data_IF_461913831210
#
_entry.id   IF_461913831210
#
_cell.length_a   1.000
_cell.length_b   1.000
_cell.length_c   1.000
_cell.angle_alpha   90.00
_cell.angle_beta   90.00
_cell.angle_gamma   90.00
#
_symmetry.space_group_name_H-M   'P 1'
#
loop_
_entity.id
_entity.type
_entity.pdbx_description
1 polymer ?
#
# COMPACT_ATOMS: atom_id res chain seq x y z
N UNK A 1 -38.30 -15.67 10.22
CA UNK A 1 -38.93 -15.71 8.84
C UNK A 1 -38.90 -15.32 7.79
N UNK A 2 -37.67 -14.97 6.68
CA UNK A 2 -37.37 -16.03 5.41
C UNK A 2 -38.55 -15.28 4.57
N UNK A 3 -38.20 -14.12 3.71
CA UNK A 3 -37.67 -14.44 1.97
C UNK A 3 -37.64 -12.95 1.82
N UNK A 4 -36.10 -12.24 1.13
CA UNK A 4 -36.00 -12.76 0.06
C UNK A 4 -36.58 -12.07 -1.60
N UNK A 5 -35.92 -10.58 -2.11
CA UNK A 5 -36.03 -10.99 -3.53
C UNK A 5 -36.39 -9.40 -3.85
N UNK A 6 -36.15 -8.42 -4.68
CA UNK A 6 -35.09 -8.28 -5.51
C UNK A 6 -34.73 -6.72 -5.32
N UNK A 7 -33.45 -6.46 -5.68
CA UNK A 7 -32.51 -6.95 -7.14
C UNK A 7 -31.30 -6.21 -6.92
N UNK A 8 -30.19 -7.01 -6.61
CA UNK A 8 -28.85 -7.26 -6.90
C UNK A 8 -28.00 -7.36 -7.51
N UNK A 9 -28.15 -7.29 -9.17
CA UNK A 9 -27.53 -7.71 -10.27
C UNK A 9 -26.41 -6.73 -10.42
N UNK A 10 -24.98 -6.85 -9.86
CA UNK A 10 -24.22 -6.77 -11.06
C UNK A 10 -23.74 -8.20 -11.77
N UNK A 11 -24.09 -7.96 -12.75
CA UNK A 11 -23.66 -8.77 -13.81
C UNK A 11 -22.07 -8.92 -13.87
N UNK A 12 -21.58 -10.53 -13.59
CA UNK A 12 -20.68 -11.03 -13.79
C UNK A 12 -20.34 -11.39 -15.26
N UNK A 13 -19.41 -10.38 -15.66
CA UNK A 13 -18.96 -9.47 -17.07
C UNK A 13 -17.05 -9.73 -16.73
N UNK A 14 -16.93 -11.46 -16.75
CA UNK A 14 -15.54 -11.32 -16.92
C UNK A 14 -15.39 -11.74 -17.66
N UNK A 15 -14.68 -10.38 -18.59
CA UNK A 15 -13.75 -10.44 -19.31
C UNK A 15 -12.40 -11.07 -19.15
N UNK A 16 -12.13 -12.28 -19.59
CA UNK A 16 -10.59 -12.93 -19.90
C UNK A 16 -9.77 -11.70 -20.41
N UNK A 17 -8.86 -11.03 -19.40
CA UNK A 17 -7.87 -10.18 -19.79
C UNK A 17 -6.92 -10.71 -19.76
N UNK A 18 -6.18 -11.15 -20.96
CA UNK A 18 -4.96 -11.30 -20.85
C UNK A 18 -3.84 -11.43 -20.11
N UNK A 19 -3.65 -12.39 -19.76
CA UNK A 19 -2.09 -11.39 -19.01
C UNK A 19 -0.63 -11.10 -19.98
N UNK A 20 -1.08 -9.65 -19.42
CA UNK A 20 0.28 -8.60 -20.16
C UNK A 20 0.96 -8.23 -19.27
N UNK A 21 2.28 -8.42 -19.17
CA UNK A 21 3.35 -7.81 -18.50
C UNK A 21 3.51 -6.46 -18.95
N UNK A 22 4.20 -5.84 -18.38
CA UNK A 22 4.15 -4.60 -18.23
C UNK A 22 5.41 -4.47 -20.19
N UNK A 23 4.12 -3.58 -20.97
CA UNK A 23 4.78 -3.86 -22.44
C UNK A 23 6.31 -3.26 -22.41
N UNK A 24 6.64 -3.51 -23.77
CA UNK A 24 8.17 -3.31 -23.87
C UNK A 24 8.13 -2.11 -24.41
N UNK A 25 7.02 -0.68 -24.32
CA UNK A 25 7.13 0.64 -24.22
C UNK A 25 6.97 1.43 -23.39
N UNK A 26 6.11 0.59 -22.61
CA UNK A 26 6.35 1.02 -21.22
C UNK A 26 7.69 0.89 -20.34
N UNK A 27 7.81 -0.32 -20.47
CA UNK A 27 10.21 -0.19 -20.09
C UNK A 27 10.68 0.85 -20.61
N UNK A 28 10.29 0.47 -21.72
CA UNK A 28 11.43 2.15 -22.49
C UNK A 28 10.69 3.49 -22.08
N UNK A 29 9.96 3.91 -21.96
CA UNK A 29 9.07 4.95 -21.32
C UNK A 29 9.81 5.02 -19.97
N UNK A 30 9.74 4.05 -18.99
CA UNK A 30 10.26 4.67 -17.40
C UNK A 30 11.70 4.81 -17.91
N UNK A 31 12.04 3.55 -18.87
CA UNK A 31 14.23 3.82 -18.75
C UNK A 31 14.53 5.76 -19.50
N UNK A 32 13.71 6.19 -20.40
CA UNK A 32 14.09 7.11 -20.89
C UNK A 32 13.18 8.48 -20.26
N UNK A 33 12.13 8.37 -19.19
CA UNK A 33 12.12 9.08 -18.05
C UNK A 33 13.02 9.48 -17.08
N UNK A 34 13.90 8.63 -17.17
CA UNK A 34 15.17 8.65 -15.75
C UNK A 34 14.31 8.67 -14.81
N UNK A 35 15.41 9.39 -13.66
CA UNK A 35 14.87 8.98 -12.60
C UNK A 35 13.85 9.93 -12.04
N UNK A 36 12.92 10.99 -12.60
CA UNK A 36 12.02 11.49 -12.15
C UNK A 36 10.82 10.42 -12.22
N UNK A 37 10.59 9.72 -13.37
CA UNK A 37 9.50 8.74 -13.35
C UNK A 37 9.29 7.60 -11.94
N UNK A 38 10.87 7.19 -11.91
CA UNK A 38 10.63 6.67 -10.39
C UNK A 38 9.96 7.32 -9.22
N UNK A 39 10.46 8.68 -9.10
CA UNK A 39 9.73 10.03 -8.20
C UNK A 39 8.34 9.67 -8.34
N UNK A 40 7.69 10.11 -9.01
CA UNK A 40 6.37 9.94 -9.94
C UNK A 40 5.58 8.63 -9.25
N UNK A 41 6.64 7.57 -9.73
CA UNK A 41 5.77 5.89 -9.13
C UNK A 41 6.10 5.91 -7.57
N UNK A 42 6.89 6.10 -7.09
CA UNK A 42 6.87 6.08 -5.90
C UNK A 42 5.72 6.86 -5.42
N UNK A 43 5.84 8.23 -5.62
CA UNK A 43 4.61 9.20 -5.16
C UNK A 43 3.23 8.65 -5.63
N UNK A 44 2.77 8.32 -6.30
CA UNK A 44 1.59 7.53 -7.21
C UNK A 44 1.21 6.54 -5.94
N UNK A 45 2.36 5.23 -5.86
CA UNK A 45 1.99 4.08 -5.35
C UNK A 45 1.85 4.48 -3.65
N UNK A 46 2.22 5.41 -2.92
CA UNK A 46 1.57 6.05 -1.71
C UNK A 46 0.94 6.58 -1.39
N UNK A 47 0.22 7.23 -2.35
CA UNK A 47 -1.18 8.16 -2.30
C UNK A 47 -1.97 7.02 -2.53
N UNK A 48 -1.99 6.05 -3.60
CA UNK A 48 -2.90 4.91 -4.05
C UNK A 48 -3.29 3.79 -3.40
N UNK A 49 -1.96 3.52 -2.30
CA UNK A 49 -1.74 2.67 -1.38
C UNK A 49 -2.65 2.53 -0.27
N UNK A 50 -4.22 1.97 -0.16
CA UNK A 50 -4.95 2.23 0.57
C UNK A 50 -4.17 1.53 2.21
N UNK A 51 -3.33 0.41 2.03
CA UNK A 51 -3.15 0.11 3.19
C UNK A 51 -1.99 0.85 4.17
N UNK A 52 -1.07 1.62 3.07
CA UNK A 52 -0.28 2.55 3.31
C UNK A 52 -1.08 3.63 4.59
N UNK A 53 -2.36 4.15 3.42
CA UNK A 53 -3.07 5.03 4.14
C UNK A 53 -3.47 4.83 5.10
N UNK A 54 -4.46 3.92 5.58
CA UNK A 54 -5.16 2.83 6.79
C UNK A 54 -4.23 3.02 8.18
N UNK A 55 -2.70 2.48 7.59
CA UNK A 55 -1.49 2.27 8.49
C UNK A 55 -1.43 4.31 9.07
N UNK A 56 -0.78 4.59 8.00
CA UNK A 56 -0.72 6.48 8.40
C UNK A 56 -1.54 6.59 9.09
N UNK A 57 -2.81 6.44 9.01
CA UNK A 57 -4.52 7.36 9.73
C UNK A 57 -4.58 6.65 10.80
N UNK A 58 -4.17 5.21 10.90
CA UNK A 58 -3.58 4.20 12.50
C UNK A 58 -3.20 5.27 13.50
N UNK A 59 -1.84 5.28 12.66
CA UNK A 59 -0.40 6.10 13.40
C UNK A 59 -1.20 7.35 14.03
N UNK A 60 -1.56 8.12 13.07
CA UNK A 60 -1.68 10.00 13.47
C UNK A 60 -2.95 10.15 14.81
N UNK A 61 -3.45 9.24 15.07
CA UNK A 61 -4.32 9.31 16.24
C UNK A 61 -3.66 9.27 17.39
N UNK A 62 -3.00 8.74 17.57
CA UNK A 62 -2.13 8.77 18.82
C UNK A 62 -1.01 9.86 18.81
N UNK A 63 -0.70 10.53 17.72
CA UNK A 63 0.93 11.74 17.22
C UNK A 63 0.57 13.07 17.58
N UNK A 64 0.10 13.52 18.82
CA UNK A 64 -0.08 14.82 19.27
C UNK A 64 1.01 15.66 19.31
N UNK A 65 1.93 16.38 18.96
CA UNK A 65 2.81 16.68 18.17
C UNK A 65 3.68 16.25 16.70
N UNK A 66 4.26 17.92 16.34
CA UNK A 66 4.76 17.56 14.90
C UNK A 66 6.07 16.94 15.13
N UNK A 67 6.80 17.36 15.89
CA UNK A 67 8.02 16.34 16.77
C UNK A 67 7.87 14.74 16.52
N UNK A 68 6.62 14.96 17.10
CA UNK A 68 6.50 12.87 17.54
C UNK A 68 6.21 12.48 15.67
N UNK A 69 5.59 13.22 15.41
CA UNK A 69 5.04 12.67 13.61
C UNK A 69 6.26 12.98 12.75
N UNK A 70 7.17 13.57 12.70
CA UNK A 70 8.67 13.51 12.19
C UNK A 70 9.26 12.45 12.66
N UNK A 71 9.56 11.62 14.03
CA UNK A 71 10.45 11.32 14.65
C UNK A 71 9.51 9.89 14.16
N UNK A 72 8.09 9.94 14.05
CA UNK A 72 7.70 8.12 14.08
C UNK A 72 7.89 7.97 11.78
N UNK A 73 7.54 9.00 11.43
CA UNK A 73 7.66 8.41 9.91
C UNK A 73 8.96 8.44 9.88
N UNK A 74 10.32 9.11 10.23
CA UNK A 74 11.87 8.81 9.66
C UNK A 74 11.95 7.61 10.34
N UNK A 75 11.29 6.92 11.42
CA UNK A 75 11.93 5.83 11.81
C UNK A 75 11.08 4.29 10.48
N UNK A 76 9.98 4.64 10.82
CA UNK A 76 9.31 3.58 9.22
C UNK A 76 10.19 3.90 8.09
N UNK A 77 10.25 5.52 7.71
CA UNK A 77 10.85 5.45 6.56
C UNK A 77 12.47 4.38 6.44
N UNK A 78 13.20 4.95 7.64
CA UNK A 78 14.82 4.28 7.68
C UNK A 78 14.27 2.42 7.95
N UNK A 79 13.54 2.29 8.62
CA UNK A 79 13.06 0.78 8.11
C UNK A 79 12.93 0.21 6.84
N UNK A 80 12.18 1.16 6.25
CA UNK A 80 11.25 0.57 4.96
C UNK A 80 12.50 1.02 3.91
N UNK A 81 13.65 1.63 3.93
CA UNK A 81 14.53 1.69 2.80
C UNK A 81 15.55 1.31 3.12
N UNK A 82 15.64 0.28 4.54
CA UNK A 82 16.79 -0.52 4.54
C UNK A 82 16.22 -1.67 4.07
N UNK A 83 15.20 -2.32 3.94
CA UNK A 83 14.67 -4.06 3.61
C UNK A 83 14.27 -3.38 2.24
N UNK A 84 14.04 -2.39 1.64
CA UNK A 84 14.12 -2.41 0.33
C UNK A 84 15.01 -2.46 -0.93
N UNK A 85 15.71 -1.74 -0.53
CA UNK A 85 17.39 -1.58 -0.55
C UNK A 85 18.48 -2.86 -0.26
N UNK A 86 17.73 -3.43 0.38
CA UNK A 86 18.74 -4.98 0.79
C UNK A 86 17.94 -6.12 0.02
N UNK A 87 16.73 -6.52 -0.01
CA UNK A 87 16.31 -7.23 -0.51
C UNK A 87 16.06 -7.55 -1.92
N UNK A 88 16.22 -6.05 -2.20
CA UNK A 88 16.18 -5.52 -4.38
C UNK A 88 17.33 -5.87 -4.68
N UNK A 89 18.83 -5.43 -3.84
CA UNK A 89 19.75 -5.83 -4.29
C UNK A 89 20.11 -7.33 -4.00
N UNK A 90 19.69 -8.53 -2.91
CA UNK A 90 20.13 -9.21 -2.80
C UNK A 90 19.18 -10.63 -3.32
N UNK A 91 17.95 -10.00 -4.31
CA UNK A 91 17.29 -10.51 -5.21
C UNK A 91 16.32 -11.61 -4.73
N UNK A 92 15.79 -11.22 -3.22
CA UNK A 92 15.01 -11.74 -1.90
C UNK A 92 14.17 -11.17 -2.35
N UNK A 93 13.02 -12.57 -2.45
CA UNK A 93 11.42 -11.99 -2.69
C UNK A 93 10.53 -12.91 -1.89
N UNK A 94 9.69 -12.67 -1.81
CA UNK A 94 8.41 -13.34 -0.68
C UNK A 94 7.05 -13.72 -2.04
N UNK A 95 5.78 -14.30 -1.64
CA UNK A 95 5.10 -13.69 -2.10
C UNK A 95 4.17 -13.04 -0.87
N UNK A 96 3.33 -11.65 -2.49
CA UNK A 96 3.46 -10.76 -2.01
C UNK A 96 1.56 -10.86 -1.07
N UNK A 97 0.92 -11.85 -1.52
CA UNK A 97 -0.15 -11.96 -0.31
C UNK A 97 0.31 -12.45 1.02
N UNK A 98 1.08 -12.87 1.23
CA UNK A 98 1.36 -13.27 2.55
C UNK A 98 2.03 -12.20 3.08
N UNK A 99 2.88 -11.40 2.38
CA UNK A 99 3.40 -10.15 3.01
C UNK A 99 2.27 -8.85 3.06
N UNK A 100 1.58 -8.90 2.48
CA UNK A 100 0.22 -7.58 2.33
C UNK A 100 -0.58 -8.15 3.26
N UNK A 101 -0.35 -9.57 3.39
CA UNK A 101 -1.54 -10.10 4.61
C UNK A 101 -0.97 -9.93 6.09
N UNK A 102 0.87 -9.55 6.13
CA UNK A 102 1.21 -9.24 7.27
C UNK A 102 1.18 -7.78 7.55
N UNK A 103 0.89 -7.13 6.45
CA UNK A 103 0.69 -5.59 6.43
C UNK A 103 -0.42 -5.28 7.23
N UNK A 104 -1.39 -5.96 6.88
CA UNK A 104 -2.77 -5.52 6.89
C UNK A 104 -2.94 -6.04 8.79
N UNK A 105 -2.03 -6.86 9.42
CA UNK A 105 -1.99 -6.90 10.81
C UNK A 105 -1.14 -6.31 11.24
N UNK A 106 -0.14 -5.29 10.59
CA UNK A 106 0.06 -3.92 11.43
C UNK A 106 -1.29 -3.14 11.30
N UNK A 107 -2.04 -3.05 10.40
CA UNK A 107 -3.05 -2.12 10.57
C UNK A 107 -3.96 -2.42 11.58
N UNK A 108 -4.26 -3.61 12.12
CA UNK A 108 -4.86 -4.28 12.84
C UNK A 108 -4.29 -3.90 14.40
N UNK A 109 -3.43 -4.63 14.18
CA UNK A 109 -2.43 -4.08 15.41
C UNK A 109 -2.26 -2.53 16.05
N UNK A 110 -2.09 -1.57 15.07
CA UNK A 110 -2.75 0.14 15.36
C UNK A 110 -3.70 0.39 16.02
N UNK A 111 -4.59 0.19 15.58
CA UNK A 111 -6.39 0.34 15.66
C UNK A 111 -6.27 -0.23 16.76
N UNK A 112 -6.01 -2.06 17.40
CA UNK A 112 -5.76 -1.98 18.52
C UNK A 112 -5.50 -1.51 19.85
N UNK A 113 -4.16 -1.28 19.54
CA UNK A 113 -3.11 -0.05 20.12
C UNK A 113 -3.92 0.86 20.78
N UNK A 114 -4.42 1.66 19.72
CA UNK A 114 -5.13 2.96 19.90
C UNK A 114 -5.98 2.27 20.58
N UNK A 115 -6.85 1.63 20.61
CA UNK A 115 -7.96 1.60 21.38
C UNK A 115 -7.36 0.96 23.32
N UNK A 116 -6.51 0.74 23.20
CA UNK A 116 -6.10 0.70 24.82
C UNK A 116 -6.43 -0.83 24.85
N UNK A 117 -6.05 -1.73 23.57
CA UNK A 117 -6.40 -3.02 23.59
C UNK A 117 -5.64 -4.06 24.33
N UNK A 118 -4.12 -3.68 24.78
CA UNK A 118 -3.17 -4.25 25.45
C UNK A 118 -3.70 -4.30 26.55
N UNK A 119 -4.35 -2.73 27.24
CA UNK A 119 -4.27 -2.47 28.69
C UNK A 119 -6.22 -3.26 29.28
N UNK A 120 -6.72 -3.16 27.99
CA UNK A 120 -8.12 -3.98 28.17
C UNK A 120 -8.21 -5.13 28.50
N UNK A 121 -7.65 -5.94 27.32
CA UNK A 121 -7.58 -7.49 27.34
C UNK A 121 -6.57 -8.14 27.72
N UNK A 122 -5.62 -7.46 27.46
CA UNK A 122 -4.44 -8.33 28.42
C UNK A 122 -3.27 -7.75 29.12
N UNK A 123 -4.37 -7.13 30.14
CA UNK A 123 -3.91 -6.47 31.19
C UNK A 123 -2.37 -5.68 31.45
N UNK A 124 -1.72 -5.74 30.55
CA UNK A 124 -0.45 -5.02 30.10
C UNK A 124 -0.60 -3.45 30.67
N UNK A 125 0.39 -2.77 31.62
CA UNK A 125 0.57 -1.73 32.33
C UNK A 125 0.48 -0.86 31.15
N UNK A 126 1.23 -1.42 29.88
CA UNK A 126 1.66 -0.41 29.02
C UNK A 126 1.70 -1.08 27.46
N UNK A 127 1.73 -0.49 26.53
CA UNK A 127 1.70 -1.26 24.92
C UNK A 127 3.35 -1.18 24.95
N UNK A 128 3.18 -2.34 23.71
CA UNK A 128 5.09 -2.49 23.41
C UNK A 128 4.95 -1.10 22.80
N UNK A 129 6.84 -0.71 22.92
CA UNK A 129 7.59 0.29 22.12
C UNK A 129 6.86 0.64 20.90
N UNK A 130 6.25 1.95 20.41
CA UNK A 130 5.51 2.63 19.66
C UNK A 130 7.00 2.49 18.64
N UNK A 131 7.52 2.64 18.79
CA UNK A 131 9.04 3.06 18.17
C UNK A 131 9.38 1.92 17.45
N UNK A 132 9.47 0.84 18.38
CA UNK A 132 10.14 -0.32 17.64
C UNK A 132 9.27 -1.11 16.96
N UNK A 133 7.85 -1.05 16.89
CA UNK A 133 7.11 -1.55 16.17
C UNK A 133 6.89 -0.43 14.79
N UNK A 134 6.90 0.37 15.29
CA UNK A 134 7.00 1.31 13.52
C UNK A 134 8.06 1.06 13.13
N UNK A 135 9.17 0.97 13.50
CA UNK A 135 10.36 0.44 12.69
C UNK A 135 10.22 -0.94 11.73
N UNK A 136 9.60 -2.06 12.71
CA UNK A 136 9.03 -3.10 12.60
C UNK A 136 8.59 -3.28 11.01
N UNK A 137 7.55 -2.41 11.16
CA UNK A 137 6.32 -2.06 10.67
C UNK A 137 7.20 -1.76 9.21
N UNK A 138 7.84 -0.54 9.63
CA UNK A 138 8.88 -0.26 8.05
C UNK A 138 9.75 -1.06 7.20
N UNK A 139 10.57 -2.31 7.85
CA UNK A 139 10.72 -3.25 7.50
C UNK A 139 10.32 -4.18 6.55
N UNK A 140 8.64 -4.64 7.26
CA UNK A 140 7.47 -5.42 6.80
C UNK A 140 7.52 -4.42 5.61
N UNK A 141 7.24 -3.58 5.48
CA UNK A 141 6.66 -2.75 4.06
C UNK A 141 7.93 -2.22 3.46
N UNK A 142 8.59 -2.33 3.46
CA UNK A 142 10.09 -1.81 2.65
C UNK A 142 10.12 -3.63 2.06
N UNK A 143 10.14 -4.63 2.33
CA UNK A 143 10.38 -5.84 2.25
C UNK A 143 8.82 -6.43 1.11
N UNK A 144 8.24 -5.58 1.18
CA UNK A 144 7.16 -6.02 0.50
C UNK A 144 6.87 -4.91 -0.81
N UNK A 145 7.23 -4.23 -0.80
CA UNK A 145 7.55 -3.47 -1.87
C UNK A 145 8.44 -3.62 -2.60
N UNK A 146 9.56 -4.10 -1.94
CA UNK A 146 11.19 -4.64 -2.80
C UNK A 146 10.59 -6.07 -3.61
N UNK A 147 9.87 -6.36 -2.98
CA UNK A 147 9.46 -7.92 -4.43
C UNK A 147 8.72 -7.47 -5.86
N UNK A 148 7.98 -6.10 -5.26
CA UNK A 148 7.32 -5.50 -6.38
C UNK A 148 8.38 -4.75 -7.29
N UNK A 149 9.07 -3.90 -6.83
CA UNK A 149 10.39 -3.10 -7.17
C UNK A 149 11.02 -3.64 -8.05
N UNK A 150 11.39 -4.86 -7.94
CA UNK A 150 11.86 -6.16 -8.69
C UNK A 150 11.83 -6.61 -9.82
N UNK A 151 10.24 -6.63 -9.78
CA UNK A 151 9.83 -6.67 -11.21
C UNK A 151 9.75 -5.06 -12.59
N UNK A 152 9.85 -4.28 -11.99
CA UNK A 152 10.29 -3.00 -12.81
C UNK A 152 12.15 -2.90 -13.89
N UNK A 153 11.95 -2.65 -14.71
CA UNK A 153 12.94 -2.63 -15.67
C UNK A 153 14.33 -1.49 -14.74
N UNK A 154 14.75 -1.88 -13.53
CA UNK A 154 15.86 -1.39 -12.33
C UNK A 154 17.17 -0.98 -13.13
N UNK A 155 17.57 -1.67 -14.20
CA UNK A 155 18.68 -1.48 -14.70
C UNK A 155 20.01 -2.39 -14.41
N UNK A 156 20.99 -1.97 -14.74
CA UNK A 156 22.21 -3.47 -14.02
C UNK A 156 22.27 -3.03 -12.66
N UNK A 157 22.74 -4.48 -11.86
CA UNK A 157 23.25 -4.50 -10.99
C UNK A 157 24.13 -3.29 -10.70
N UNK A 158 24.29 -2.29 -9.59
CA UNK A 158 24.99 -1.41 -9.30
C UNK A 158 24.65 0.24 -8.82
N UNK A 159 25.24 1.34 -9.14
CA UNK A 159 24.68 2.51 -8.93
C UNK A 159 23.30 3.20 -9.73
N UNK A 160 22.90 2.26 -10.80
CA UNK A 160 21.80 2.95 -11.60
C UNK A 160 20.87 2.43 -10.74
N UNK A 161 20.67 1.18 -10.28
CA UNK A 161 20.24 0.28 -9.56
C UNK A 161 19.17 1.08 -8.22
N UNK A 162 20.35 1.21 -7.79
CA UNK A 162 20.46 2.14 -6.06
C UNK A 162 20.11 3.55 -6.32
N UNK A 163 20.46 4.49 -7.44
CA UNK A 163 19.74 5.10 -7.57
C UNK A 163 17.65 5.54 -7.96
N UNK A 164 18.03 4.31 -9.03
CA UNK A 164 16.90 3.96 -9.53
C UNK A 164 15.25 3.65 -7.70
N UNK A 165 16.13 3.19 -7.31
CA UNK A 165 15.45 2.53 -6.02
C UNK A 165 15.37 3.83 -4.51
N UNK A 166 16.36 4.85 -4.80
CA UNK A 166 16.71 5.98 -4.11
C UNK A 166 15.11 7.01 -5.00
N UNK A 167 15.41 6.93 -6.40
CA UNK A 167 14.86 8.24 -6.38
C UNK A 167 12.78 7.39 -5.98
N UNK A 168 12.88 6.27 -6.14
CA UNK A 168 11.17 5.67 -5.98
C UNK A 168 10.89 6.06 -4.44
N UNK A 169 12.27 5.83 -3.64
CA UNK A 169 11.74 6.36 -2.13
C UNK A 169 11.72 7.74 -1.62
N UNK A 170 12.10 8.23 -2.75
CA UNK A 170 11.81 10.17 -2.18
C UNK A 170 10.45 10.18 -2.64
N UNK A 171 10.02 9.63 -3.89
CA UNK A 171 8.70 9.74 -4.51
C UNK A 171 7.76 9.40 -3.04
N UNK A 172 7.91 7.50 -2.78
CA UNK A 172 7.17 7.40 -1.30
C UNK A 172 6.78 8.60 -0.08
N UNK A 173 8.52 9.05 0.27
CA UNK A 173 8.29 10.15 1.16
C UNK A 173 7.52 11.53 0.40
N UNK A 174 8.19 11.98 -0.35
CA UNK A 174 6.80 12.75 -0.65
C UNK A 174 4.98 12.76 -0.63
N UNK A 175 5.05 11.78 -1.21
CA UNK A 175 3.66 11.04 -1.43
C UNK A 175 3.00 10.34 0.43
N UNK A 176 4.21 10.31 1.34
CA UNK A 176 3.89 9.99 2.34
C UNK A 176 3.28 11.18 3.49
N UNK A 177 3.91 12.32 3.26
CA UNK A 177 4.20 13.85 3.49
C UNK A 177 2.83 14.33 3.48
N UNK A 178 2.45 14.38 1.91
CA UNK A 178 1.26 14.83 1.22
C UNK A 178 -0.10 14.14 2.09
N UNK A 179 -0.22 13.07 2.50
CA UNK A 179 -1.05 12.38 2.74
C UNK A 179 -1.24 12.70 4.11
N UNK A 180 -0.10 12.70 5.04
CA UNK A 180 0.11 13.24 6.60
C UNK A 180 -0.25 14.90 6.89
N UNK A 181 0.30 15.22 5.94
CA UNK A 181 -0.34 16.55 6.03
C UNK A 181 -1.79 17.09 5.55
N UNK A 182 -2.45 16.59 5.42
CA UNK A 182 -3.94 16.75 5.01
C UNK A 182 -4.84 15.68 5.82
N UNK A 183 -4.03 14.73 6.44
CA UNK A 183 -4.94 13.56 7.32
C UNK A 183 -4.66 14.58 8.99
N UNK A 184 -3.66 15.03 9.08
CA UNK A 184 -3.13 16.14 10.49
C UNK A 184 -4.33 17.25 10.37
N UNK A 185 -4.83 17.60 9.31
CA UNK A 185 -5.46 19.28 9.11
C UNK A 185 -6.33 18.53 9.66
N UNK A 186 -7.35 17.12 8.87
CA UNK A 186 -8.60 17.35 9.34
C UNK A 186 -8.74 16.27 10.72
N UNK A 187 -7.80 15.89 11.32
CA UNK A 187 -7.71 15.41 12.58
C UNK A 187 -7.77 16.77 13.89
N UNK A 188 -6.98 17.42 13.49
CA UNK A 188 -6.74 18.29 14.37
C UNK A 188 -7.93 19.85 14.34
N UNK A 189 -8.53 19.38 13.07
CA UNK A 189 -10.51 20.29 13.33
C UNK A 189 -11.13 19.35 14.65
N UNK A 190 -11.11 17.94 14.01
CA UNK A 190 -11.57 17.09 15.15
C UNK A 190 -11.71 17.32 16.17
N UNK A 191 -10.67 17.10 17.28
CA UNK A 191 -10.02 17.35 17.93
C UNK A 191 -10.81 18.41 18.65
N UNK A 192 -11.24 19.60 17.98
CA UNK A 192 -11.70 20.42 18.58
C UNK A 192 -13.49 20.33 19.00
N UNK A 193 -14.26 19.11 18.99
CA UNK A 193 -14.96 18.82 19.13
C UNK A 193 -15.30 17.64 20.42
N UNK A 194 -16.19 17.91 21.26
CA UNK A 194 -16.24 17.26 22.16
C UNK A 194 -16.72 15.63 22.83
N UNK A 195 -16.98 15.05 21.12
CA UNK A 195 -17.20 14.06 21.17
C UNK A 195 -15.97 13.22 19.90
N UNK A 196 -14.66 14.03 20.22
CA UNK A 196 -13.90 13.27 19.69
C UNK A 196 -12.93 11.52 19.71
N UNK A 197 -12.95 11.58 21.23
CA UNK A 197 -12.99 10.85 21.47
C UNK A 197 -13.67 9.11 21.26
N UNK A 198 -15.03 9.47 21.84
CA UNK A 198 -15.96 8.24 21.01
C UNK A 198 -15.86 8.09 18.97
N UNK A 199 -15.64 9.24 18.59
CA UNK A 199 -15.25 9.07 17.40
C UNK A 199 -14.09 8.80 17.07
N UNK A 200 -12.91 8.91 17.59
CA UNK A 200 -11.54 8.49 17.77
C UNK A 200 -11.82 6.81 17.97
N UNK A 201 -12.54 6.30 18.91
CA UNK A 201 -12.66 4.59 18.96
C UNK A 201 -13.78 4.14 17.85
N UNK A 202 -14.67 4.96 17.46
CA UNK A 202 -15.18 4.23 15.76
C UNK A 202 -14.49 4.28 14.79
N UNK A 203 -13.34 5.45 14.62
CA UNK A 203 -13.10 5.41 13.48
C UNK A 203 -11.12 3.95 13.99
N UNK A 204 -10.94 3.74 14.89
CA UNK A 204 -10.08 2.93 15.17
C UNK A 204 -10.84 1.09 15.01
N UNK A 205 -11.91 1.20 15.30
CA UNK A 205 -12.73 0.00 15.28
C UNK A 205 -12.80 0.07 13.81
N UNK A 206 -13.14 1.19 13.13
CA UNK A 206 -12.97 0.87 11.89
C UNK A 206 -12.08 0.30 10.69
N UNK A 207 -10.92 0.92 11.52
CA UNK A 207 -9.71 0.50 10.87
C UNK A 207 -9.34 -0.71 11.48
N UNK A 208 -9.61 -1.14 11.84
CA UNK A 208 -9.32 -3.09 12.73
C UNK A 208 -10.18 -3.85 11.91
N UNK A 209 -11.39 -2.93 11.44
CA UNK A 209 -12.33 -4.31 10.63
C UNK A 209 -11.89 -4.01 8.94
N UNK A 210 -11.24 -3.02 8.76
CA UNK A 210 -10.74 -2.54 7.67
C UNK A 210 -9.60 -3.24 7.24
N UNK A 211 -8.82 -3.36 8.15
CA UNK A 211 -7.51 -4.26 8.07
C UNK A 211 -7.59 -5.73 8.06
N UNK A 212 -9.16 -5.96 9.21
CA UNK A 212 -8.87 -7.63 9.38
C UNK A 212 -9.97 -8.24 7.88
N UNK A 213 -10.68 -6.97 6.84
CA UNK A 213 -11.53 -7.49 5.71
C UNK A 213 -10.07 -7.39 4.81
N UNK A 214 -9.06 -6.82 4.63
CA UNK A 214 -7.63 -6.63 3.84
C UNK A 214 -6.82 -8.15 4.15
N UNK A 215 -6.82 -8.69 5.35
CA UNK A 215 -6.29 -9.93 5.94
C UNK A 215 -6.87 -11.00 5.19
N UNK A 216 -8.22 -11.52 5.05
CA UNK A 216 -9.00 -12.31 4.56
C UNK A 216 -8.87 -12.03 2.86
N UNK A 217 -8.54 -10.89 2.43
CA UNK A 217 -9.11 -10.88 0.69
C UNK A 217 -7.43 -11.62 0.68
N UNK A 218 -5.92 -11.01 1.05
CA UNK A 218 -4.67 -11.87 1.09
C UNK A 218 -4.70 -12.91 0.99
N UNK A 219 -5.56 -13.27 2.45
CA UNK A 219 -5.37 -15.13 2.54
C UNK A 219 -6.31 -15.68 1.28
N UNK A 220 -7.37 -15.19 1.17
CA UNK A 220 -8.09 -16.08 0.11
C UNK A 220 -7.80 -15.89 -1.07
N UNK A 221 -6.91 -14.37 -1.88
CA UNK A 221 -5.84 -14.47 -3.14
C UNK A 221 -5.02 -15.32 -3.09
N UNK A 222 -4.28 -15.80 -1.82
CA UNK A 222 -3.09 -16.44 -1.67
C UNK A 222 -3.65 -18.03 -2.33
N UNK A 223 -4.69 -18.36 -1.24
CA UNK A 223 -5.43 -19.64 -1.71
C UNK A 223 -5.57 -19.98 -2.78
N UNK A 224 -6.21 -19.35 -3.84
CA UNK A 224 -6.66 -19.58 -4.96
C UNK A 224 -5.92 -18.90 -6.47
N UNK A 225 -4.46 -18.45 -5.97
CA UNK A 225 -3.60 -18.09 -7.15
C UNK A 225 -2.81 -19.49 -7.08
N UNK A 226 -3.55 -20.01 -8.38
CA UNK A 226 -2.42 -21.38 -8.72
C UNK A 226 -1.48 -21.44 -9.07
N UNK A 227 -0.74 -20.29 -9.88
CA UNK A 227 0.56 -20.21 -10.70
C UNK A 227 1.07 -18.99 -10.20
N UNK A 228 2.87 -19.37 -10.34
CA UNK A 228 3.87 -18.23 -9.64
C UNK A 228 4.25 -16.90 -10.82
N UNK A 229 3.25 -17.48 -12.08
CA UNK A 229 3.74 -16.40 -12.71
C UNK A 229 2.29 -15.32 -13.26
N UNK A 230 1.47 -15.45 -12.25
CA UNK A 230 0.49 -14.41 -11.80
C UNK A 230 0.72 -13.43 -10.82
N UNK A 231 1.90 -13.67 -10.29
CA UNK A 231 2.50 -13.17 -9.00
C UNK A 231 2.83 -11.57 -9.07
N UNK A 232 2.84 -10.85 -10.29
CA UNK A 232 3.23 -9.88 -11.19
C UNK A 232 1.96 -8.56 -10.11
N UNK A 233 2.24 -7.23 -10.61
CA UNK A 233 1.12 -6.79 -9.87
C UNK A 233 -0.12 -7.14 -10.38
N UNK A 234 -1.21 -7.44 -9.33
CA UNK A 234 -2.22 -8.01 -8.91
C UNK A 234 -3.29 -7.14 -10.13
N UNK A 235 -3.43 -7.18 -10.67
CA UNK A 235 -4.54 -6.31 -11.72
C UNK A 235 -5.51 -5.67 -10.84
N UNK A 236 -5.81 -6.33 -9.95
CA UNK A 236 -6.91 -5.64 -8.95
C UNK A 236 -6.24 -5.02 -8.21
N UNK A 237 -5.00 -5.39 -7.63
CA UNK A 237 -4.67 -4.14 -6.17
C UNK A 237 -4.39 -2.96 -6.83
N UNK A 238 -4.65 -1.50 -6.97
CA UNK A 238 -4.17 -0.02 -7.34
C UNK A 238 -4.58 -0.08 -8.78
N UNK A 239 -5.64 0.23 -9.14
CA UNK A 239 -6.10 0.79 -10.54
C UNK A 239 -4.75 1.48 -10.88
N UNK A 240 -4.03 0.78 -12.01
CA UNK A 240 -2.81 1.02 -12.66
C UNK A 240 -3.44 1.69 -14.03
N UNK A 241 -4.34 3.40 -13.79
CA UNK A 241 -5.01 4.31 -14.99
C UNK A 241 -4.17 4.19 -15.76
N UNK A 242 -2.75 4.37 -15.05
CA UNK A 242 -1.87 4.62 -16.73
C UNK A 242 -1.01 3.65 -17.28
N UNK A 243 -1.42 2.37 -16.85
CA UNK A 243 -0.75 1.70 -18.52
C UNK A 243 -1.74 1.57 -19.10
N UNK A 244 -2.72 2.29 -19.50
CA UNK A 244 -3.99 2.22 -20.51
C UNK A 244 -4.15 3.19 -20.93
N UNK A 245 -3.22 4.43 -20.74
CA UNK A 245 -3.12 5.74 -21.30
C UNK A 245 -2.48 5.92 -22.60
N UNK A 246 -1.04 5.04 -22.84
CA UNK A 246 -0.19 4.91 -23.83
C UNK A 246 -0.37 4.13 -25.12
N UNK A 247 -1.35 2.69 -25.16
CA UNK A 247 -2.26 2.24 -25.88
C UNK A 247 -2.15 3.47 -27.33
N UNK A 248 -2.09 2.68 -28.33
CA UNK A 248 -2.52 3.98 -29.88
C UNK A 248 -4.10 3.09 -30.02
N UNK A 249 -5.05 4.12 -29.29
CA UNK A 249 -6.39 3.74 -29.98
C UNK A 249 -5.72 2.61 -31.57
N UNK A 250 -5.91 1.42 -31.23
CA UNK A 250 -6.42 0.23 -32.97
C UNK A 250 -8.09 0.30 -32.67
N UNK A 251 -7.63 1.92 -34.04
CA UNK A 251 -9.44 2.37 -34.43
C UNK A 251 -9.65 0.73 -35.12
N UNK A 252 -10.93 0.32 -34.53
CA UNK A 252 -11.22 -0.68 -35.02
C UNK A 252 -11.80 -1.03 -37.01
N UNK A 253 -10.77 -1.26 -37.93
CA UNK A 253 -11.20 -0.37 -39.34
C UNK A 253 -11.90 -1.85 -39.68
N UNK A 254 -13.56 -1.23 -39.49
CA UNK A 254 -14.51 -2.22 -39.90
C UNK A 254 -14.33 -2.87 -41.16
N UNK A 255 -14.13 -4.03 -41.52
CA UNK A 255 -14.45 -4.83 -42.97
C UNK A 255 -16.18 -4.22 -42.94
N UNK A 256 -16.42 -3.72 -43.83
CA UNK A 256 -17.54 -2.87 -44.57
C UNK A 256 -17.42 -4.22 -45.49
N UNK A 257 -18.10 -5.07 -45.86
CA UNK A 257 -18.50 -5.96 -47.21
C UNK A 257 -18.90 -4.47 -48.07
N UNK A 258 -18.24 -5.03 -49.66
CA UNK A 258 -19.20 -4.76 -50.87
C UNK A 258 -18.07 -6.31 -51.55
#
# INVERSE_FOLDING_TARGET
>A
MFKFLLSILPVFYSANSFAHGISEEAKRAMIEGGYFKYIVLGAEHMITGYDHLLFLFGVIFFLKTFKDIVKFISIFTLGHSITLIFATFMGITANYWLIDAVIAISVIYKGFDNNKGFQEYFGLKKSPNLLWMVFVFGLIHGFGLSTRLQQLPLGEKGGEMLMRIISFNIGVEFGQIAGLVIMLFVITQMRKHHMFERLSRVFNDGIMLAGFMLLLMQLHGYLHTSNPDEFGFSEDNHIHHHMKMDQPKIEEIKHDNL
#
